data_IF_148168067610
#
_entry.id   IF_148168067610
#
_cell.length_a   1.000
_cell.length_b   1.000
_cell.length_c   1.000
_cell.angle_alpha   90.00
_cell.angle_beta   90.00
_cell.angle_gamma   90.00
#
_symmetry.space_group_name_H-M   'P 1'
#
loop_
_entity.id
_entity.type
_entity.pdbx_description
1 polymer ?
#
# COMPACT_ATOMS: atom_id res chain seq x y z
N UNK A 1 2.42 -13.32 -11.05
CA UNK A 1 2.12 -11.99 -10.73
C UNK A 1 1.04 -12.53 -9.64
N UNK A 2 1.09 -11.10 -9.10
CA UNK A 2 -0.01 -11.42 -7.66
C UNK A 2 -1.28 -11.49 -7.94
N UNK A 3 -2.53 -12.24 -8.10
CA UNK A 3 -3.88 -12.25 -8.22
C UNK A 3 -4.57 -11.22 -7.15
N UNK A 4 -3.65 -10.74 -5.87
CA UNK A 4 -4.49 -9.72 -5.25
C UNK A 4 -3.90 -8.27 -5.66
N UNK A 5 -2.66 -8.30 -6.09
CA UNK A 5 -2.06 -6.96 -6.72
C UNK A 5 -3.09 -6.22 -8.03
N UNK A 6 -3.02 -7.25 -8.92
CA UNK A 6 -3.72 -7.22 -9.82
C UNK A 6 -5.27 -6.52 -9.83
N UNK A 7 -6.07 -7.19 -8.65
CA UNK A 7 -7.27 -6.52 -7.87
C UNK A 7 -7.11 -5.56 -7.71
N UNK A 8 -6.24 -5.53 -6.72
CA UNK A 8 -5.80 -3.86 -5.81
C UNK A 8 -5.73 -2.90 -7.10
N UNK A 9 -4.90 -3.00 -8.09
CA UNK A 9 -4.86 -1.80 -9.23
C UNK A 9 -6.16 -1.65 -9.80
N UNK A 10 -7.06 -2.54 -10.04
CA UNK A 10 -8.26 -2.65 -10.79
C UNK A 10 -9.10 -1.77 -9.95
N UNK A 11 -9.25 -1.79 -8.83
CA UNK A 11 -10.19 -1.13 -7.76
C UNK A 11 -9.34 0.44 -7.41
N UNK A 12 -8.12 0.45 -8.31
CA UNK A 12 -7.51 1.67 -7.84
C UNK A 12 -7.89 2.58 -8.78
N UNK A 13 -7.77 2.04 -10.47
CA UNK A 13 -8.23 2.48 -11.98
C UNK A 13 -9.55 2.86 -12.14
N UNK A 14 -10.44 1.99 -10.81
CA UNK A 14 -11.86 2.67 -10.99
C UNK A 14 -12.27 3.23 -9.79
N UNK A 15 -11.49 3.76 -9.53
CA UNK A 15 -11.77 4.41 -8.47
C UNK A 15 -12.56 4.28 -7.01
N UNK A 16 -12.84 3.11 -7.44
CA UNK A 16 -13.24 2.44 -5.93
C UNK A 16 -12.05 2.21 -4.81
N UNK A 17 -11.55 3.26 -4.21
CA UNK A 17 -10.76 3.61 -3.50
C UNK A 17 -11.34 3.83 -1.94
N UNK A 18 -11.02 3.52 -0.72
CA UNK A 18 -10.98 4.47 0.26
C UNK A 18 -9.50 4.46 0.93
N UNK A 19 -9.35 5.61 1.92
CA UNK A 19 -8.39 5.80 3.12
C UNK A 19 -8.77 5.42 4.24
N UNK A 20 -8.20 4.93 4.98
CA UNK A 20 -8.52 4.72 6.29
C UNK A 20 -8.14 6.05 7.38
N UNK A 21 -8.40 6.17 8.54
CA UNK A 21 -8.15 7.22 9.40
C UNK A 21 -6.73 7.37 9.59
N UNK A 22 -6.27 6.31 10.09
CA UNK A 22 -5.10 6.06 10.45
C UNK A 22 -4.05 6.29 9.49
N UNK A 23 -4.62 5.79 8.04
CA UNK A 23 -3.81 6.11 6.66
C UNK A 23 -3.27 7.74 6.51
N UNK A 24 -4.72 8.28 6.43
CA UNK A 24 -4.39 9.71 6.24
C UNK A 24 -3.58 10.60 7.43
N UNK A 25 -3.30 10.54 8.64
CA UNK A 25 -2.81 10.66 9.84
C UNK A 25 -1.34 10.43 8.85
N UNK A 26 -1.12 9.06 8.71
CA UNK A 26 0.47 8.78 8.71
C UNK A 26 0.82 9.72 7.46
N UNK A 27 -0.09 9.80 5.94
CA UNK A 27 0.19 10.33 4.81
C UNK A 27 0.81 11.92 5.21
N UNK A 28 0.02 11.94 6.10
CA UNK A 28 0.12 13.69 6.44
C UNK A 28 1.69 13.57 7.13
N UNK A 29 2.11 12.94 8.32
CA UNK A 29 3.40 13.21 9.04
C UNK A 29 4.20 12.82 7.92
N UNK A 30 4.50 12.12 6.97
CA UNK A 30 5.16 11.91 5.96
C UNK A 30 5.62 12.51 4.71
N UNK A 31 4.38 13.36 4.31
CA UNK A 31 4.64 14.62 3.78
C UNK A 31 3.87 13.86 2.28
N UNK A 32 3.69 12.83 2.69
CA UNK A 32 2.84 12.02 1.27
C UNK A 32 1.71 12.38 0.58
N UNK A 33 1.20 12.54 -0.35
CA UNK A 33 -0.09 12.76 -0.93
C UNK A 33 -0.79 11.45 -1.17
N UNK A 34 -2.35 11.38 -1.60
CA UNK A 34 -2.99 10.51 -1.69
C UNK A 34 -2.72 10.35 -2.97
N UNK A 35 -2.87 11.50 -3.96
CA UNK A 35 -2.23 11.11 -5.26
C UNK A 35 -1.04 10.55 -5.82
N UNK A 36 -0.19 10.82 -5.36
CA UNK A 36 1.35 10.22 -5.29
C UNK A 36 1.32 9.04 -5.26
N UNK A 37 0.30 8.04 -3.97
CA UNK A 37 0.09 6.81 -3.30
C UNK A 37 -0.87 6.10 -4.70
N UNK A 38 -1.94 6.75 -4.93
CA UNK A 38 -2.79 5.94 -6.17
C UNK A 38 -2.20 5.84 -7.38
N UNK A 39 -1.21 6.93 -7.52
CA UNK A 39 -0.35 6.67 -8.92
C UNK A 39 0.67 5.68 -8.51
N UNK A 40 1.24 5.54 -7.70
CA UNK A 40 2.53 4.64 -7.39
C UNK A 40 1.84 3.38 -7.64
N UNK A 41 0.86 3.18 -7.51
CA UNK A 41 0.41 1.63 -7.52
C UNK A 41 1.02 0.89 -8.54
N UNK A 42 1.06 0.91 -9.89
CA UNK A 42 1.35 1.09 -10.94
C UNK A 42 2.58 0.12 -10.80
N UNK A 43 3.00 0.92 -10.53
CA UNK A 43 4.71 0.54 -10.41
C UNK A 43 5.82 0.00 -9.10
N UNK A 44 4.43 -0.70 -8.61
CA UNK A 44 4.75 -0.84 -7.03
C UNK A 44 5.30 -2.48 -7.11
N UNK A 45 6.62 -2.91 -6.26
CA UNK A 45 6.81 -3.87 -5.92
C UNK A 45 6.28 -4.51 -4.71
N UNK A 46 6.15 -5.48 -4.51
CA UNK A 46 5.69 -6.34 -3.45
C UNK A 46 6.36 -7.24 -2.62
N UNK A 47 6.27 -6.51 -1.29
CA UNK A 47 7.53 -6.85 0.03
C UNK A 47 6.65 -7.90 0.53
N UNK A 48 5.16 -7.90 1.13
CA UNK A 48 4.83 -8.98 1.62
C UNK A 48 3.69 -8.93 1.36
N UNK A 49 2.68 -10.52 1.54
CA UNK A 49 1.04 -10.44 1.34
C UNK A 49 0.44 -11.02 2.36
N UNK A 50 -0.71 -11.04 3.12
CA UNK A 50 -1.48 -11.12 4.37
C UNK A 50 -2.91 -11.63 3.96
N UNK A 51 -3.08 -13.14 3.28
CA UNK A 51 -4.49 -13.56 2.38
C UNK A 51 -5.16 -13.60 3.74
N UNK A 52 -4.51 -14.36 4.88
CA UNK A 52 -5.71 -14.81 5.77
C UNK A 52 -5.54 -13.60 6.89
N UNK A 53 -5.48 -12.48 6.69
CA UNK A 53 -5.69 -11.37 7.97
C UNK A 53 -7.14 -11.50 8.20
N UNK A 54 -7.10 -11.09 9.73
CA UNK A 54 -8.56 -11.30 10.60
C UNK A 54 -9.84 -10.32 9.98
N UNK A 55 -8.90 -8.79 9.70
CA UNK A 55 -9.90 -7.87 8.84
C UNK A 55 -10.13 -7.69 7.41
N UNK A 56 -9.64 -9.02 6.75
CA UNK A 56 -9.63 -8.80 5.04
C UNK A 56 -8.14 -9.33 4.96
N UNK A 57 -8.25 -9.82 3.33
CA UNK A 57 -6.93 -9.97 3.15
C UNK A 57 -5.96 -8.27 2.86
N UNK A 58 -5.06 -8.19 2.59
CA UNK A 58 -3.73 -6.98 2.66
C UNK A 58 -2.54 -7.42 1.93
N UNK A 59 -2.16 -6.85 1.33
CA UNK A 59 -0.60 -6.48 0.64
C UNK A 59 0.11 -5.14 1.28
N UNK A 60 1.45 -5.58 1.18
CA UNK A 60 2.25 -4.88 1.78
C UNK A 60 2.98 -4.39 0.11
N UNK A 61 2.75 -3.23 -0.21
CA UNK A 61 4.07 -3.17 -1.28
C UNK A 61 4.93 -1.57 -1.15
N UNK A 62 5.99 -1.85 -1.71
CA UNK A 62 7.03 -0.65 -2.02
C UNK A 62 6.68 -0.11 -3.63
N UNK A 63 6.48 1.26 -3.08
CA UNK A 63 6.10 2.33 -4.23
C UNK A 63 6.95 3.22 -4.47
N UNK A 64 7.59 4.38 -5.15
CA UNK A 64 7.87 5.49 -5.22
C UNK A 64 7.20 6.65 -5.14
N UNK A 65 7.52 7.66 -4.30
CA UNK A 65 6.46 8.92 -4.33
C UNK A 65 7.32 9.40 -5.99
N UNK A 66 6.89 11.34 -6.46
CA UNK A 66 7.22 11.86 -7.24
C UNK A 66 8.49 12.12 -7.31
N UNK A 67 9.33 12.10 -6.50
CA UNK A 67 10.97 12.40 -6.34
C UNK A 67 11.49 11.19 -6.65
N UNK A 68 11.31 10.01 -6.35
CA UNK A 68 11.35 8.62 -6.76
C UNK A 68 12.02 8.23 -4.90
N UNK A 69 11.39 8.48 -4.14
CA UNK A 69 11.92 7.89 -2.69
C UNK A 69 10.77 7.20 -2.55
N UNK A 70 11.55 5.93 -1.84
CA UNK A 70 10.82 5.01 -1.59
C UNK A 70 9.70 4.96 -0.52
N UNK A 71 8.16 4.17 -0.83
CA UNK A 71 7.19 4.31 -0.08
C UNK A 71 6.70 3.21 0.33
N UNK A 72 6.15 2.63 1.31
CA UNK A 72 5.89 1.64 2.05
C UNK A 72 4.43 1.72 1.95
N UNK A 73 3.17 0.96 1.74
CA UNK A 73 1.54 1.03 1.48
C UNK A 73 1.31 -0.15 1.61
N UNK A 74 0.41 0.05 2.42
CA UNK A 74 -0.39 -1.24 2.57
C UNK A 74 -1.79 -1.08 2.43
N UNK A 75 -1.97 -1.73 1.57
CA UNK A 75 -3.62 -1.74 0.49
C UNK A 75 -4.34 -3.35 1.38
N UNK A 76 -5.65 -3.03 1.23
CA UNK A 76 -6.17 -4.14 1.72
C UNK A 76 -7.80 -4.18 1.15
N UNK A 77 -8.49 -5.21 1.56
CA UNK A 77 -9.76 -5.25 1.09
C UNK A 77 -10.66 -5.54 2.39
N UNK A 78 -11.78 -4.95 3.01
CA UNK A 78 -12.56 -5.48 4.10
C UNK A 78 -13.18 -6.91 3.86
N UNK A 79 -12.85 -7.82 4.97
CA UNK A 79 -13.36 -9.16 4.78
C UNK A 79 -14.85 -9.35 4.44
N UNK A 80 -15.17 -10.22 4.17
CA UNK A 80 -16.12 -10.92 3.46
C UNK A 80 -16.61 -9.84 1.62
N UNK A 81 -15.82 -8.66 1.74
CA UNK A 81 -16.21 -8.21 0.43
C UNK A 81 -15.18 -8.15 -0.56
N UNK A 82 -15.74 -7.73 -1.72
CA UNK A 82 -14.48 -7.84 -2.95
C UNK A 82 -14.07 -6.24 -3.60
N UNK A 83 -14.25 -5.25 -2.65
CA UNK A 83 -14.51 -4.01 -2.63
C UNK A 83 -14.56 -2.82 -1.82
N UNK A 84 -14.51 -1.64 -1.57
CA UNK A 84 -13.18 -0.85 -1.81
C UNK A 84 -11.90 -1.71 -1.88
N UNK A 85 -10.76 -1.07 -2.43
CA UNK A 85 -9.51 -0.97 -1.90
C UNK A 85 -9.24 -0.18 -1.19
N UNK A 86 -8.61 -0.33 0.18
CA UNK A 86 -8.13 0.65 0.84
C UNK A 86 -6.95 0.66 1.32
N UNK A 87 -6.40 2.13 1.16
CA UNK A 87 -5.32 2.38 1.70
C UNK A 87 -5.13 2.13 3.69
N UNK A 88 -4.72 1.28 3.89
CA UNK A 88 -4.41 1.40 5.16
C UNK A 88 -3.36 1.89 6.59
N UNK A 89 -2.11 2.08 5.45
CA UNK A 89 -1.32 2.82 6.02
C UNK A 89 -0.36 3.04 5.02
N UNK A 90 0.52 4.46 5.33
CA UNK A 90 1.81 4.29 3.77
C UNK A 90 2.52 5.58 4.74
N UNK A 91 4.02 4.84 4.76
CA UNK A 91 4.79 5.46 5.65
C UNK A 91 6.34 5.10 4.77
N UNK A 92 7.47 5.79 5.45
CA UNK A 92 8.82 5.73 5.08
C UNK A 92 9.23 4.73 5.24
N UNK A 93 9.91 3.86 5.02
CA UNK A 93 10.27 2.64 5.29
C UNK A 93 11.97 2.87 5.93
N UNK A 94 12.71 2.56 7.13
CA UNK A 94 13.91 3.17 7.60
C UNK A 94 14.79 1.81 7.44
N UNK A 95 15.77 1.68 7.38
CA UNK A 95 16.73 0.91 6.92
C UNK A 95 17.21 -0.04 8.18
N UNK A 96 17.26 0.86 9.55
CA UNK A 96 16.86 0.17 10.67
C UNK A 96 16.63 -1.03 10.61
N UNK A 97 15.47 -1.36 10.53
CA UNK A 97 13.79 -1.74 10.02
C UNK A 97 14.18 -2.86 8.97
N UNK A 98 14.52 -2.31 7.64
CA UNK A 98 14.38 -3.44 6.71
C UNK A 98 15.88 -3.51 6.02
N UNK A 99 15.77 -4.35 5.13
CA UNK A 99 16.91 -4.22 4.03
C UNK A 99 17.09 -2.87 3.53
N UNK A 100 18.33 -3.06 2.70
CA UNK A 100 19.07 -1.99 2.27
C UNK A 100 17.94 -1.28 0.98
N UNK A 101 17.09 -2.48 0.16
CA UNK A 101 16.60 -2.43 -0.96
C UNK A 101 14.56 -2.12 -0.05
N UNK A 102 14.71 -2.37 0.94
CA UNK A 102 13.14 -1.85 1.76
C UNK A 102 12.50 -3.47 0.94
N UNK A 103 12.75 -3.97 0.80
CA UNK A 103 12.17 -5.47 0.30
C UNK A 103 12.04 -6.52 1.94
N UNK A 104 12.77 -6.23 2.49
CA UNK A 104 12.90 -7.52 3.23
C UNK A 104 12.96 -7.18 5.03
N UNK A 105 11.86 -7.69 5.80
CA UNK A 105 12.31 -6.95 7.38
C UNK A 105 13.69 -7.68 7.98
N UNK A 106 13.83 -7.01 8.75
CA UNK A 106 15.37 -7.42 9.78
C UNK A 106 14.84 -8.11 10.41
#
# INVERSE_FOLDING_TARGET
MSDFLVKIKQLVRNESVRISEHGYDELSDDKLSVREIILGIDHSLIVEEYPDYPKGPCILVLQQDKNGMPVHVLWGIPKGHNQPAVLITAYRPNQDQWSKDFLKRK
#
